data_IF_640057243661
#
_entry.id   IF_640057243661
#
_cell.length_a   1.000
_cell.length_b   1.000
_cell.length_c   1.000
_cell.angle_alpha   90.00
_cell.angle_beta   90.00
_cell.angle_gamma   90.00
#
_symmetry.space_group_name_H-M   'P 1'
#
loop_
_entity.id
_entity.type
_entity.pdbx_description
1 polymer ?
#
# COMPACT_ATOMS: atom_id res chain seq x y z
N UNK A 1 -1.40 -4.42 14.17
CA UNK A 1 -0.74 -5.25 13.08
C UNK A 1 0.88 -5.36 13.35
N UNK A 2 1.16 -6.50 13.65
CA UNK A 2 2.93 -6.40 13.59
C UNK A 2 3.61 -5.94 12.43
N UNK A 3 4.26 -5.17 12.31
CA UNK A 3 5.34 -4.75 11.48
C UNK A 3 6.35 -5.56 10.56
N UNK A 4 6.37 -5.50 9.52
CA UNK A 4 7.95 -6.67 8.90
C UNK A 4 7.25 -8.15 8.95
N UNK A 5 6.11 -8.45 8.68
CA UNK A 5 5.47 -9.45 8.48
C UNK A 5 5.61 -10.29 7.43
N UNK A 6 6.54 -9.23 5.62
CA UNK A 6 6.67 -9.45 5.11
C UNK A 6 8.31 -10.25 4.46
N UNK A 7 8.94 -9.16 5.92
CA UNK A 7 10.31 -9.89 5.80
C UNK A 7 10.62 -11.33 6.05
N UNK A 8 9.44 -12.11 6.36
CA UNK A 8 9.64 -13.49 6.45
C UNK A 8 9.09 -14.17 5.20
N UNK A 9 8.51 -13.30 4.37
CA UNK A 9 8.20 -14.36 3.03
C UNK A 9 9.56 -14.04 1.68
N UNK A 10 9.34 -15.12 0.81
CA UNK A 10 10.84 -15.16 -0.13
C UNK A 10 9.78 -14.35 -1.46
N UNK A 11 10.72 -13.88 -2.13
CA UNK A 11 10.27 -12.70 -2.82
C UNK A 11 9.13 -11.80 -3.09
N UNK A 12 8.84 -11.30 -1.75
CA UNK A 12 7.73 -10.06 -1.17
C UNK A 12 8.84 -9.23 -1.40
N UNK A 13 8.43 -8.19 -1.82
CA UNK A 13 9.47 -6.65 -1.41
C UNK A 13 8.37 -5.44 -0.99
N UNK A 14 8.52 -5.05 0.00
CA UNK A 14 8.39 -3.53 0.56
C UNK A 14 8.40 -2.56 -0.16
N UNK A 15 7.78 -1.55 -0.51
CA UNK A 15 8.25 -0.06 -0.60
C UNK A 15 7.96 1.30 0.31
N UNK A 16 8.87 1.85 0.27
CA UNK A 16 9.01 3.28 1.11
C UNK A 16 7.76 3.63 1.15
N UNK A 17 7.10 4.28 2.25
CA UNK A 17 5.55 4.98 1.92
C UNK A 17 6.43 6.28 2.59
N UNK A 18 4.88 7.42 2.75
CA UNK A 18 4.89 8.92 2.67
C UNK A 18 5.42 9.04 3.98
N UNK A 19 5.65 7.84 5.18
CA UNK A 19 6.39 8.12 6.17
C UNK A 19 8.03 8.12 6.59
N UNK A 20 8.19 7.48 4.91
CA UNK A 20 9.69 7.36 4.71
C UNK A 20 10.30 6.35 5.22
N UNK A 21 9.68 5.30 5.61
CA UNK A 21 10.02 3.89 5.98
C UNK A 21 9.69 2.69 5.05
N UNK A 22 10.11 1.43 4.77
CA UNK A 22 9.28 0.32 4.27
C UNK A 22 8.34 -0.29 4.84
N UNK A 23 7.20 -0.55 4.76
CA UNK A 23 6.19 -1.43 5.20
C UNK A 23 5.16 -0.38 5.67
N UNK A 24 3.46 -1.02 6.52
CA UNK A 24 2.87 -0.41 6.69
C UNK A 24 2.92 0.72 7.74
N UNK A 25 2.77 2.08 8.14
CA UNK A 25 2.59 2.95 8.77
C UNK A 25 1.45 3.23 9.36
N UNK A 26 0.25 2.33 9.34
CA UNK A 26 -0.95 2.81 9.85
C UNK A 26 -1.84 4.16 9.84
N UNK A 27 -2.63 4.77 10.84
CA UNK A 27 -3.64 5.44 10.52
C UNK A 27 -3.02 6.79 11.75
N UNK A 28 -3.08 8.13 11.16
CA UNK A 28 -2.51 9.09 12.00
C UNK A 28 -3.40 10.11 11.67
N UNK A 29 -4.80 10.19 11.60
CA UNK A 29 -5.54 11.72 10.96
C UNK A 29 -5.19 12.55 12.07
N UNK A 30 -4.95 14.38 11.57
CA UNK A 30 -4.93 15.14 12.47
C UNK A 30 -6.15 15.40 13.64
N UNK A 31 -6.19 15.73 15.20
CA UNK A 31 -7.26 15.84 16.00
C UNK A 31 -8.38 16.81 15.54
N UNK A 32 -9.25 16.69 15.35
CA UNK A 32 -10.16 17.12 14.59
C UNK A 32 -10.63 17.60 13.69
N UNK A 33 -9.90 16.77 12.47
CA UNK A 33 -10.31 16.77 11.25
C UNK A 33 -11.53 15.66 10.33
N UNK A 34 -11.86 15.17 11.74
CA UNK A 34 -13.00 14.58 11.36
C UNK A 34 -12.56 13.29 10.52
N UNK A 35 -13.82 12.30 9.52
CA UNK A 35 -13.23 10.75 9.35
C UNK A 35 -12.30 10.75 8.15
N UNK A 36 -11.36 10.10 8.32
CA UNK A 36 -10.63 9.77 7.11
C UNK A 36 -10.75 8.63 6.88
N UNK A 37 -10.77 8.18 5.30
CA UNK A 37 -10.65 7.01 5.00
C UNK A 37 -9.22 6.29 4.44
N UNK A 38 -9.20 5.06 5.07
CA UNK A 38 -7.84 4.18 4.73
C UNK A 38 -8.25 3.54 3.85
N UNK A 39 -8.20 2.97 1.98
CA UNK A 39 -8.49 2.17 1.44
C UNK A 39 -7.12 0.80 1.26
N UNK A 40 -7.68 -0.31 1.51
CA UNK A 40 -6.85 -1.35 1.36
C UNK A 40 -7.34 -1.85 -0.18
N UNK A 41 -6.22 -1.80 -1.10
CA UNK A 41 -6.12 -2.59 -2.06
C UNK A 41 -5.74 -3.30 -2.62
N UNK A 42 -6.35 -5.01 -2.52
CA UNK A 42 -5.95 -5.69 -3.24
C UNK A 42 -5.72 -5.93 -4.83
N UNK A 43 -4.54 -6.24 -5.51
CA UNK A 43 -4.48 -6.56 -7.23
C UNK A 43 -3.94 -7.68 -7.79
N UNK A 44 -5.06 -8.09 -8.31
CA UNK A 44 -4.68 -9.54 -8.87
C UNK A 44 -3.67 -9.44 -10.18
N UNK A 45 -2.59 -9.66 -10.48
CA UNK A 45 -1.88 -9.73 -12.10
C UNK A 45 -1.26 -10.66 -13.02
N UNK A 46 -1.30 -10.37 -13.91
CA UNK A 46 -1.22 -11.54 -15.12
C UNK A 46 -0.17 -12.16 -15.17
N UNK A 47 1.14 -12.21 -13.86
CA UNK A 47 2.28 -12.20 -14.26
C UNK A 47 2.12 -12.47 -12.77
N UNK A 48 4.19 -13.52 -12.67
CA UNK A 48 4.63 -13.52 -11.31
C UNK A 48 5.43 -12.66 -10.97
N UNK A 49 5.98 -12.17 -11.28
CA UNK A 49 6.76 -10.46 -11.01
C UNK A 49 6.59 -9.84 -11.84
N UNK A 50 6.19 -8.49 -11.18
CA UNK A 50 6.47 -7.07 -11.91
C UNK A 50 7.02 -6.60 -11.45
N UNK A 51 8.35 -5.98 -12.25
CA UNK A 51 9.65 -5.37 -12.36
C UNK A 51 9.40 -4.14 -12.10
N UNK A 52 9.90 -3.58 -10.72
CA UNK A 52 9.92 -1.85 -10.24
C UNK A 52 11.02 -1.52 -10.53
N UNK A 53 11.03 -0.62 -11.09
CA UNK A 53 12.30 0.19 -11.29
C UNK A 53 13.13 0.82 -9.39
N UNK A 54 14.43 0.44 -9.12
CA UNK A 54 14.97 1.05 -7.85
C UNK A 54 14.52 2.39 -7.78
N UNK A 55 13.86 2.82 -6.37
CA UNK A 55 13.24 3.66 -6.33
C UNK A 55 12.36 4.11 -7.01
N UNK A 56 11.58 3.59 -7.18
CA UNK A 56 10.24 3.93 -7.95
C UNK A 56 9.26 4.59 -6.89
N UNK A 57 8.89 5.92 -7.25
CA UNK A 57 7.44 5.92 -6.10
C UNK A 57 6.25 4.94 -5.91
N UNK A 58 6.15 5.39 -5.09
CA UNK A 58 4.24 4.40 -5.11
C UNK A 58 3.10 5.01 -5.56
N UNK A 59 3.33 6.49 -6.53
CA UNK A 59 2.64 7.20 -7.35
C UNK A 59 2.82 6.09 -8.67
N UNK A 60 4.05 5.75 -9.21
CA UNK A 60 4.61 5.07 -10.38
C UNK A 60 4.28 3.60 -10.43
N UNK A 61 3.79 3.22 -9.51
CA UNK A 61 3.89 1.35 -8.60
C UNK A 61 1.91 1.83 -8.77
N UNK A 62 1.68 2.72 -8.60
CA UNK A 62 0.05 2.44 -8.37
C UNK A 62 -0.67 2.52 -10.22
N UNK A 63 0.32 3.54 -10.35
CA UNK A 63 0.01 3.81 -12.33
C UNK A 63 0.31 2.72 -12.64
N UNK A 64 1.29 1.56 -12.80
CA UNK A 64 1.82 0.51 -13.32
C UNK A 64 0.37 -0.92 -13.18
N UNK A 65 -0.02 -0.88 -11.78
CA UNK A 65 -0.59 -1.92 -11.14
C UNK A 65 -2.34 -1.67 -11.90
N UNK A 66 -2.37 -0.31 -11.69
CA UNK A 66 -3.66 -0.18 -13.24
C UNK A 66 -3.53 -0.04 -14.36
N UNK A 67 -2.93 -0.20 -14.85
CA UNK A 67 -2.72 -0.35 -16.78
C UNK A 67 -2.42 -2.41 -16.87
N UNK A 68 -1.50 -2.60 -15.47
CA UNK A 68 -1.57 -4.36 -15.64
C UNK A 68 -3.02 -5.20 -15.03
N UNK A 69 -3.38 -4.86 -14.07
CA UNK A 69 -4.11 -5.88 -13.34
C UNK A 69 -5.35 -6.50 -13.99
N UNK A 70 -5.69 -7.50 -13.41
CA UNK A 70 -6.88 -8.53 -14.13
C UNK A 70 -7.90 -8.03 -13.15
N UNK A 71 -7.56 -7.82 -11.92
CA UNK A 71 -8.81 -7.44 -11.16
C UNK A 71 -8.05 -6.85 -9.98
N UNK A 72 -9.19 -6.11 -9.19
CA UNK A 72 -8.95 -5.43 -8.10
C UNK A 72 -10.16 -5.22 -7.00
N UNK A 73 -9.60 -5.61 -5.70
CA UNK A 73 -10.92 -5.40 -4.51
C UNK A 73 -10.39 -4.50 -3.14
N UNK A 74 -11.12 -3.48 -3.31
CA UNK A 74 -10.80 -2.21 -2.69
C UNK A 74 -11.91 -2.71 -0.98
N UNK A 75 -11.20 -2.45 0.49
CA UNK A 75 -11.81 -2.37 1.51
C UNK A 75 -11.14 -1.06 1.85
N UNK A 76 -12.39 0.06 2.27
CA UNK A 76 -12.26 1.22 2.90
C UNK A 76 -12.70 1.01 4.53
N UNK A 77 -12.10 1.32 5.55
CA UNK A 77 -11.64 1.74 6.91
C UNK A 77 -11.75 2.95 6.68
N UNK A 78 -12.27 3.48 7.94
CA UNK A 78 -12.41 4.42 8.51
C UNK A 78 -12.01 4.54 9.84
N UNK A 79 -11.21 6.16 10.10
CA UNK A 79 -10.58 6.16 11.42
C UNK A 79 -10.67 8.01 11.55
N UNK A 80 -11.05 8.37 12.83
CA UNK A 80 -11.28 9.63 13.17
C UNK A 80 -10.86 9.48 14.40
N UNK A 81 -9.33 10.70 14.70
CA UNK A 81 -9.07 11.25 15.83
C UNK A 81 -9.71 12.64 16.37
N UNK A 82 -10.59 12.81 17.48
CA UNK A 82 -11.12 13.29 18.05
C UNK A 82 -10.25 13.93 18.92
#
# INVERSE_FOLDING_TARGET
MARGAAKQLKGVRELNNDYGFSGFGGACPPQGHGMHRYQFTVWALPFEKMEIPQGASNALVGFMLRANALEQATLTATYVNE
#
